data_IF_809709669478
#
_entry.id   IF_809709669478
#
_cell.length_a   1.000
_cell.length_b   1.000
_cell.length_c   1.000
_cell.angle_alpha   90.00
_cell.angle_beta   90.00
_cell.angle_gamma   90.00
#
_symmetry.space_group_name_H-M   'P 1'
#
loop_
_entity.id
_entity.type
_entity.pdbx_description
1 polymer ?
#
# COMPACT_ATOMS: atom_id res chain seq x y z
N UNK A 1 13.29 -18.92 32.37
CA UNK A 1 13.21 -19.09 31.34
C UNK A 1 12.87 -18.02 30.23
N UNK A 2 13.83 -17.64 29.31
CA UNK A 2 14.25 -16.77 28.24
C UNK A 2 13.18 -16.98 27.12
N UNK A 3 12.23 -15.86 27.51
CA UNK A 3 11.15 -15.85 26.19
C UNK A 3 11.84 -15.81 24.87
N UNK A 4 11.74 -16.64 23.95
CA UNK A 4 11.72 -16.83 22.35
C UNK A 4 10.78 -16.06 21.86
N UNK A 5 10.99 -15.56 20.17
CA UNK A 5 10.21 -14.49 20.33
C UNK A 5 10.82 -15.28 18.25
N UNK A 6 9.41 -15.98 17.82
CA UNK A 6 9.59 -16.22 16.29
C UNK A 6 8.80 -15.48 15.57
N UNK A 7 9.87 -15.41 13.83
CA UNK A 7 8.93 -14.56 12.98
C UNK A 7 9.36 -15.50 11.55
N UNK A 8 7.34 -15.83 11.61
CA UNK A 8 6.74 -16.11 10.02
C UNK A 8 7.58 -15.30 8.77
N UNK A 9 8.62 -16.52 7.87
CA UNK A 9 8.89 -15.59 7.19
C UNK A 9 8.96 -16.62 5.78
N UNK A 10 7.97 -16.02 4.85
CA UNK A 10 7.13 -16.89 3.75
C UNK A 10 6.88 -18.38 4.75
N UNK A 11 7.13 -19.23 4.07
CA UNK A 11 6.58 -20.72 4.97
C UNK A 11 7.70 -20.75 6.04
N UNK A 12 8.61 -20.34 5.94
CA UNK A 12 9.41 -20.90 7.36
C UNK A 12 9.00 -20.10 8.64
N UNK A 13 9.68 -20.42 9.63
CA UNK A 13 9.67 -19.91 11.16
C UNK A 13 10.90 -20.08 11.46
N UNK A 14 11.36 -18.98 12.14
CA UNK A 14 12.70 -18.66 12.29
C UNK A 14 12.75 -17.59 13.66
N UNK A 15 13.86 -18.43 14.98
CA UNK A 15 13.96 -17.54 16.07
C UNK A 15 14.59 -16.20 15.35
N UNK A 16 13.96 -14.93 15.99
CA UNK A 16 14.06 -13.99 15.53
C UNK A 16 15.28 -13.26 16.34
N UNK A 17 15.64 -14.24 17.08
CA UNK A 17 17.41 -13.38 17.83
C UNK A 17 18.24 -14.26 16.74
N UNK A 18 18.00 -15.08 16.01
CA UNK A 18 19.16 -16.27 15.13
C UNK A 18 18.93 -15.32 13.66
N UNK A 19 18.33 -13.85 13.26
CA UNK A 19 18.43 -13.49 11.93
C UNK A 19 18.97 -11.75 12.08
N UNK A 20 19.05 -11.23 11.22
CA UNK A 20 19.18 -9.92 11.13
C UNK A 20 17.49 -9.59 10.63
N UNK A 21 16.65 -8.71 11.42
CA UNK A 21 15.21 -8.36 11.26
C UNK A 21 15.38 -6.39 11.01
N UNK A 22 14.44 -6.27 10.60
CA UNK A 22 13.58 -4.64 11.14
C UNK A 22 12.48 -4.40 11.90
N UNK A 23 12.31 -3.59 12.38
CA UNK A 23 11.52 -2.97 12.99
C UNK A 23 10.17 -2.54 12.36
N UNK A 24 10.41 -2.14 10.64
CA UNK A 24 9.71 -1.74 10.26
C UNK A 24 8.96 -3.28 9.59
N UNK A 25 7.49 -3.61 9.40
CA UNK A 25 6.67 -4.74 9.57
C UNK A 25 5.83 -4.45 8.08
N UNK A 26 5.90 -3.41 7.22
CA UNK A 26 4.82 -2.83 6.24
C UNK A 26 4.29 -3.78 5.39
N UNK A 27 6.42 -4.50 4.68
CA UNK A 27 6.12 -5.06 4.23
C UNK A 27 6.62 -6.88 4.34
N UNK A 28 5.98 -7.13 5.82
CA UNK A 28 5.89 -8.80 6.31
C UNK A 28 5.69 -9.68 5.36
N UNK A 29 4.78 -9.18 4.52
CA UNK A 29 4.04 -10.52 3.70
C UNK A 29 5.05 -10.56 2.52
N UNK A 30 6.18 -10.23 2.04
CA UNK A 30 6.62 -10.06 1.39
C UNK A 30 8.35 -10.31 1.44
N UNK A 31 8.79 -10.61 3.03
CA UNK A 31 9.53 -10.98 3.78
C UNK A 31 10.31 -12.95 3.13
N UNK A 32 11.53 -12.59 3.02
CA UNK A 32 12.12 -14.11 2.21
C UNK A 32 13.53 -14.03 2.98
N UNK A 33 13.62 -14.98 3.23
CA UNK A 33 15.85 -15.53 3.74
C UNK A 33 16.35 -15.34 2.82
N UNK A 34 17.24 -14.83 3.05
CA UNK A 34 18.74 -14.34 2.19
C UNK A 34 19.49 -15.02 3.42
N UNK A 35 19.99 -16.67 3.37
CA UNK A 35 20.93 -16.74 4.63
C UNK A 35 20.63 -16.42 6.11
N UNK A 36 21.02 -15.33 6.96
CA UNK A 36 20.59 -15.28 7.81
C UNK A 36 19.78 -14.00 8.31
N UNK A 37 19.69 -13.70 6.98
CA UNK A 37 19.17 -11.76 6.68
C UNK A 37 17.53 -11.92 6.39
N UNK A 38 16.67 -10.88 6.75
CA UNK A 38 15.88 -11.16 6.49
C UNK A 38 15.49 -9.82 5.45
N UNK A 39 15.60 -10.57 3.77
CA UNK A 39 15.61 -9.61 2.86
C UNK A 39 13.68 -9.28 2.32
N UNK A 40 13.47 -8.32 1.36
CA UNK A 40 12.38 -8.10 0.89
C UNK A 40 12.25 -8.58 -0.45
N UNK A 41 11.29 -9.39 -0.76
CA UNK A 41 10.85 -9.91 -2.19
C UNK A 41 9.99 -8.55 -2.77
N UNK A 42 11.01 -8.09 -3.62
CA UNK A 42 9.94 -6.42 -4.72
C UNK A 42 9.59 -7.00 -5.51
N UNK A 43 8.92 -8.03 -5.69
CA UNK A 43 8.06 -8.22 -6.52
C UNK A 43 6.46 -8.38 -5.88
N UNK A 44 6.57 -9.28 -4.92
CA UNK A 44 5.78 -9.29 -3.99
C UNK A 44 5.56 -8.01 -2.99
N UNK A 45 5.85 -6.94 -2.90
CA UNK A 45 6.15 -5.89 -2.34
C UNK A 45 5.66 -4.74 -3.34
N UNK A 46 5.33 -4.76 -4.45
CA UNK A 46 4.31 -3.73 -5.08
C UNK A 46 3.19 -4.80 -5.65
N UNK A 47 2.91 -5.65 -5.37
CA UNK A 47 2.00 -6.26 -5.71
C UNK A 47 1.31 -5.73 -3.73
N UNK A 48 1.92 -6.06 -2.55
CA UNK A 48 1.23 -5.83 -1.30
C UNK A 48 1.00 -4.13 -1.59
N UNK A 49 1.73 -3.34 -2.00
CA UNK A 49 1.95 -1.48 -2.53
C UNK A 49 0.13 -1.34 -3.21
N UNK A 50 -0.14 -2.43 -4.51
CA UNK A 50 -0.91 -1.72 -4.77
C UNK A 50 -2.51 -2.55 -3.75
N UNK A 51 -2.44 -3.28 -3.35
CA UNK A 51 -3.53 -3.83 -2.33
C UNK A 51 -3.49 -2.49 -1.38
N UNK A 52 -2.72 -1.96 -0.48
CA UNK A 52 -2.81 -0.98 0.41
C UNK A 52 -3.48 0.27 -0.36
N UNK A 53 -3.03 0.97 -1.76
CA UNK A 53 -3.65 1.81 -2.57
C UNK A 53 -4.85 1.55 -2.42
N UNK A 54 -5.32 0.44 -3.03
CA UNK A 54 -6.89 -0.35 -3.01
C UNK A 54 -7.62 -0.21 -1.67
N UNK A 55 -7.30 -0.72 -0.61
CA UNK A 55 -7.71 -0.51 0.65
C UNK A 55 -8.01 1.06 0.85
N UNK A 56 -6.53 1.65 0.70
CA UNK A 56 -6.81 3.13 1.08
C UNK A 56 -8.11 4.15 0.45
N UNK A 57 -7.86 3.83 -0.93
CA UNK A 57 -9.00 4.80 -2.08
C UNK A 57 -10.53 4.10 -1.52
N UNK A 58 -10.88 2.92 -1.02
CA UNK A 58 -12.14 2.59 -0.69
C UNK A 58 -13.11 3.89 0.04
N UNK A 59 -12.55 4.19 1.36
CA UNK A 59 -13.33 5.05 2.07
C UNK A 59 -13.07 6.52 1.30
N UNK A 60 -12.33 7.33 0.63
CA UNK A 60 -12.31 8.04 -0.38
C UNK A 60 -13.39 7.95 -1.03
N UNK A 61 -13.47 6.72 -1.91
CA UNK A 61 -14.32 6.81 -3.08
C UNK A 61 -15.85 6.92 -2.36
N UNK A 62 -16.08 6.81 -1.21
CA UNK A 62 -17.32 6.23 -0.74
C UNK A 62 -17.55 7.89 -0.25
N UNK A 63 -16.69 8.92 0.53
CA UNK A 63 -16.74 10.24 0.46
C UNK A 63 -16.86 10.78 -0.79
N UNK A 64 -16.46 10.82 -1.97
CA UNK A 64 -16.47 10.96 -3.30
C UNK A 64 -18.05 11.11 -3.92
N UNK A 65 -18.36 9.78 -3.66
CA UNK A 65 -19.35 8.99 -4.53
C UNK A 65 -20.79 10.31 -3.77
N UNK A 66 -20.77 10.42 -2.34
CA UNK A 66 -21.76 11.36 -1.34
C UNK A 66 -21.54 12.67 -1.77
N UNK A 67 -20.42 13.16 -2.67
CA UNK A 67 -20.07 14.37 -2.39
C UNK A 67 -20.64 14.76 -4.18
N UNK A 68 -20.56 14.02 -4.72
CA UNK A 68 -20.90 13.90 -6.48
C UNK A 68 -22.84 13.26 -6.17
N UNK A 69 -23.59 13.04 -5.58
CA UNK A 69 -24.78 13.16 -5.53
C UNK A 69 -25.29 14.45 -5.19
N UNK A 70 -24.70 15.25 -3.67
CA UNK A 70 -24.50 16.56 -3.30
C UNK A 70 -24.51 17.33 -4.54
N UNK A 71 -23.87 17.27 -5.51
CA UNK A 71 -23.61 18.27 -6.67
C UNK A 71 -24.62 17.99 -7.95
N UNK A 72 -24.90 16.87 -7.66
CA UNK A 72 -26.11 16.43 -8.96
C UNK A 72 -26.90 16.79 -8.70
N UNK A 73 -27.36 16.62 -7.39
CA UNK A 73 -29.21 17.53 -6.79
C UNK A 73 -29.14 19.06 -7.00
N UNK A 74 -27.77 19.48 -6.42
CA UNK A 74 -27.87 21.12 -6.92
C UNK A 74 -27.49 21.75 -8.15
N UNK A 75 -27.31 20.38 -9.29
CA UNK A 75 -27.09 20.56 -10.91
C UNK A 75 -25.65 21.75 -10.80
N UNK A 76 -24.53 21.77 -9.71
CA UNK A 76 -23.12 21.73 -9.63
C UNK A 76 -22.76 21.24 -10.77
N UNK A 77 -22.65 21.73 -11.78
CA UNK A 77 -21.91 20.24 -12.82
C UNK A 77 -20.55 20.59 -13.29
N UNK A 78 -19.43 21.75 -12.41
CA UNK A 78 -18.35 22.13 -12.24
C UNK A 78 -17.79 20.82 -11.13
N UNK A 79 -18.66 20.86 -10.05
CA UNK A 79 -18.12 20.27 -8.72
C UNK A 79 -18.63 18.79 -9.47
N UNK A 80 -19.27 17.85 -10.15
CA UNK A 80 -19.76 16.22 -10.46
C UNK A 80 -18.46 16.20 -11.93
N UNK A 81 -18.13 17.26 -12.67
CA UNK A 81 -16.83 17.17 -13.02
C UNK A 81 -15.12 16.98 -12.17
N UNK A 82 -15.23 18.17 -11.59
CA UNK A 82 -14.01 17.83 -10.09
C UNK A 82 -13.99 16.38 -9.76
N UNK A 83 -14.93 15.95 -9.24
CA UNK A 83 -15.01 14.68 -8.58
C UNK A 83 -15.20 13.49 -9.57
N UNK A 84 -15.24 13.62 -10.68
CA UNK A 84 -15.47 12.67 -11.82
C UNK A 84 -13.53 12.46 -11.89
N UNK A 85 -13.38 13.33 -12.12
CA UNK A 85 -11.58 13.47 -12.50
C UNK A 85 -10.84 12.73 -10.78
N UNK A 86 -11.33 13.24 -9.74
CA UNK A 86 -10.61 12.46 -8.61
C UNK A 86 -10.66 11.41 -8.26
N UNK A 87 -11.80 10.74 -8.90
CA UNK A 87 -12.61 9.36 -8.62
C UNK A 87 -11.60 8.48 -9.83
N UNK A 88 -11.27 9.42 -11.35
CA UNK A 88 -10.37 8.71 -11.98
C UNK A 88 -8.89 8.72 -11.83
N UNK A 89 -8.47 9.25 -11.18
CA UNK A 89 -7.23 9.76 -10.55
C UNK A 89 -6.99 8.66 -9.76
N UNK A 90 -7.74 7.77 -8.36
CA UNK A 90 -7.57 7.03 -7.67
C UNK A 90 -8.03 5.71 -8.54
N UNK A 91 -8.24 5.56 -9.38
CA UNK A 91 -8.35 4.11 -9.92
C UNK A 91 -7.15 3.74 -10.84
N UNK A 92 -6.42 4.83 -11.48
CA UNK A 92 -4.85 4.97 -11.83
C UNK A 92 -4.04 5.03 -11.35
N UNK A 93 -4.45 5.25 -9.96
CA UNK A 93 -2.77 4.96 -8.83
C UNK A 93 -2.85 4.03 -8.46
N UNK A 94 -3.34 2.65 -9.03
CA UNK A 94 -2.65 1.46 -9.11
C UNK A 94 -1.70 1.18 -9.96
N UNK A 95 -1.73 1.73 -11.28
CA UNK A 95 -1.26 1.66 -12.45
C UNK A 95 -0.18 2.77 -12.39
N UNK A 96 0.36 3.09 -11.59
CA UNK A 96 1.31 4.05 -11.21
C UNK A 96 2.58 3.51 -11.60
N UNK A 97 3.43 4.05 -13.22
CA UNK A 97 4.33 3.09 -13.58
C UNK A 97 5.40 3.34 -12.33
N UNK A 98 5.49 4.39 -11.12
CA UNK A 98 6.41 4.16 -10.12
C UNK A 98 6.61 3.36 -9.07
N UNK A 99 5.42 2.64 -9.11
CA UNK A 99 5.72 0.83 -8.81
C UNK A 99 6.13 -0.13 -8.91
N UNK A 100 6.17 -0.06 -10.34
CA UNK A 100 7.15 -0.98 -11.49
C UNK A 100 8.74 -0.40 -11.08
N UNK A 101 8.68 0.44 -10.98
CA UNK A 101 10.45 1.46 -11.16
C UNK A 101 10.98 0.81 -9.52
N UNK A 102 9.80 0.81 -8.40
CA UNK A 102 10.84 1.13 -7.50
C UNK A 102 11.80 -0.06 -6.88
N UNK A 103 12.94 0.38 -6.56
CA UNK A 103 14.04 -0.51 -6.38
C UNK A 103 13.82 -1.17 -4.62
N UNK A 104 13.30 -0.59 -3.82
CA UNK A 104 13.24 -0.68 -2.41
C UNK A 104 11.96 -0.93 -2.09
N UNK A 105 11.69 -1.33 -0.85
CA UNK A 105 10.74 -0.56 0.35
C UNK A 105 10.15 0.24 0.30
N UNK A 106 11.35 1.52 0.76
CA UNK A 106 11.24 3.01 0.87
C UNK A 106 10.70 3.46 -0.28
N UNK A 107 11.28 3.12 -1.50
CA UNK A 107 10.90 3.85 -2.68
C UNK A 107 9.29 3.32 -3.15
N UNK A 108 8.68 2.30 -2.54
CA UNK A 108 7.41 1.94 -2.79
C UNK A 108 6.81 3.25 -1.58
N UNK A 109 7.33 3.71 -0.56
CA UNK A 109 6.23 4.39 0.48
C UNK A 109 6.12 5.80 -0.36
N UNK A 110 7.16 5.90 -0.79
CA UNK A 110 7.30 7.36 -1.44
C UNK A 110 6.04 7.42 -2.33
N UNK A 111 5.61 6.46 -3.00
CA UNK A 111 4.23 6.46 -3.93
C UNK A 111 3.14 6.47 -3.09
N UNK A 112 3.01 7.81 -2.91
CA UNK A 112 2.18 8.70 -2.36
C UNK A 112 0.84 9.07 -3.04
N UNK A 113 0.14 8.05 -4.10
CA UNK A 113 -1.31 8.88 -4.84
C UNK A 113 -2.11 10.46 -3.95
N UNK A 114 -2.43 11.11 -5.18
CA UNK A 114 -2.91 12.48 -4.24
C UNK A 114 -4.31 12.17 -3.64
N UNK A 115 -4.33 12.29 -2.36
CA UNK A 115 -5.85 12.27 -1.84
C UNK A 115 -5.59 11.13 -1.17
N UNK A 116 -4.59 10.00 -0.95
CA UNK A 116 -4.65 8.70 -0.23
C UNK A 116 -3.45 9.18 0.96
N UNK A 117 -3.84 7.85 2.15
CA UNK A 117 -2.84 7.76 2.96
C UNK A 117 -2.67 6.52 3.37
N UNK A 118 -1.60 6.10 2.83
CA UNK A 118 -0.84 4.83 2.75
C UNK A 118 -0.04 4.09 3.94
N UNK A 119 -0.40 3.50 4.72
CA UNK A 119 -0.16 3.06 6.36
C UNK A 119 0.73 1.86 6.42
#
# INVERSE_FOLDING_TARGET
MAIKTYLKVGADIVDADAVQNTNDRTFRDAWALEGDVIAVDMVKARDIWREKIRAARVPVFNQLDADFMKALESGNVTSQQTIALQKQALRDATDDPTIDSALSPDDLKLVQPAGLVIA
#
